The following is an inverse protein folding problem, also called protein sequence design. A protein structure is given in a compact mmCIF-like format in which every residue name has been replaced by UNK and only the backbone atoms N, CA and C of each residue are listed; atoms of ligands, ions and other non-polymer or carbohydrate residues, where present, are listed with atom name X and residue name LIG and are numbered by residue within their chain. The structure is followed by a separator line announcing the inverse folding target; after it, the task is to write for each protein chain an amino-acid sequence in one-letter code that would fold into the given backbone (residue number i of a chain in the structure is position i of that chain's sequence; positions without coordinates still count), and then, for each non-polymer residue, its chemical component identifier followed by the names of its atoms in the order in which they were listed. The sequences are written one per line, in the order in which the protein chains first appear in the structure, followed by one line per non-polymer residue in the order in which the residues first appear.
data_IF_121906603103
#
_entry.id   IF_121906603103
#
_cell.length_a   1.000
_cell.length_b   1.000
_cell.length_c   1.000
_cell.angle_alpha   90.00
_cell.angle_beta   90.00
_cell.angle_gamma   90.00
#
_symmetry.space_group_name_H-M   'P 1'
#
loop_
_entity.id
_entity.type
_entity.pdbx_description
1 polymer ?
#
# COMPACT_ATOMS: atom_id res chain seq x y z
N UNK A 1 -2.89 0.81 -6.01
CA UNK A 1 -4.32 1.59 -5.61
C UNK A 1 -5.03 2.81 -5.51
N UNK A 2 -3.63 4.13 -6.12
CA UNK A 2 -3.98 5.05 -6.76
C UNK A 2 -5.68 5.27 -7.68
N UNK A 3 -5.66 4.25 -8.46
CA UNK A 3 -7.20 4.62 -9.37
C UNK A 3 -7.82 3.81 -8.91
N UNK A 4 -7.86 3.58 -7.58
CA UNK A 4 -9.44 2.72 -7.40
C UNK A 4 -10.15 3.67 -6.09
N UNK A 5 -9.48 4.77 -5.53
CA UNK A 5 -9.92 5.35 -5.09
C UNK A 5 -9.49 7.03 -5.42
N UNK A 6 -8.88 6.76 -6.63
CA UNK A 6 -9.11 8.46 -7.13
C UNK A 6 -8.15 9.44 -6.42
N UNK A 7 -7.30 8.74 -5.72
CA UNK A 7 -6.16 9.41 -4.52
C UNK A 7 -4.97 8.79 -5.05
N UNK A 8 -3.92 10.07 -4.62
CA UNK A 8 -2.73 9.32 -4.72
C UNK A 8 -2.40 8.96 -3.29
N UNK A 9 -1.62 7.40 -3.43
CA UNK A 9 -1.29 6.84 -1.87
C UNK A 9 0.23 7.34 -2.05
N UNK A 10 1.02 7.80 -0.88
CA UNK A 10 2.24 7.45 -0.86
C UNK A 10 2.31 5.99 -0.77
N UNK A 11 2.80 5.31 -1.49
CA UNK A 11 3.70 4.30 -1.81
C UNK A 11 5.15 4.23 -2.24
N UNK A 12 6.04 4.06 -1.40
CA UNK A 12 7.83 4.13 -1.93
C UNK A 12 8.22 3.18 -2.73
N UNK A 13 8.16 2.96 -4.15
CA UNK A 13 8.69 2.04 -4.93
C UNK A 13 9.64 1.04 -4.53
N UNK A 14 9.49 0.19 -3.95
CA UNK A 14 10.75 -0.97 -2.95
C UNK A 14 11.46 -1.52 -4.01
N UNK A 15 12.93 -1.34 -3.57
CA UNK A 15 13.99 -2.21 -3.61
C UNK A 15 13.48 -4.04 -4.49
N UNK A 16 14.01 -4.18 -5.20
CA UNK A 16 13.92 -5.52 -5.81
C UNK A 16 15.47 -6.62 -5.17
N UNK A 17 15.63 -6.15 -4.27
CA UNK A 17 16.35 -6.78 -3.46
C UNK A 17 16.40 -6.78 -1.62
N UNK A 18 15.37 -7.35 -2.06
CA UNK A 18 14.73 -7.34 -0.42
C UNK A 18 14.86 -9.02 -0.26
N UNK A 19 15.66 -9.27 1.31
CA UNK A 19 16.23 -10.36 1.46
C UNK A 19 15.09 -11.07 2.07
N UNK A 20 13.79 -10.71 2.47
CA UNK A 20 12.56 -11.27 2.99
C UNK A 20 11.42 -10.69 2.81
N UNK A 21 10.43 -11.41 2.63
CA UNK A 21 8.56 -10.77 2.57
C UNK A 21 8.61 -9.50 3.61
N UNK A 22 8.41 -8.63 3.56
CA UNK A 22 8.02 -7.75 4.88
C UNK A 22 6.51 -7.33 4.10
N UNK A 23 5.38 -7.19 5.35
CA UNK A 23 4.36 -6.25 4.84
C UNK A 23 4.02 -5.22 5.67
N UNK A 24 4.24 -4.53 4.51
CA UNK A 24 3.58 -2.75 5.43
C UNK A 24 2.25 -2.51 4.89
N UNK A 25 2.03 -2.22 6.37
CA UNK A 25 0.26 -1.75 6.48
C UNK A 25 0.67 -0.03 6.13
N UNK A 26 -0.48 0.52 5.90
CA UNK A 26 -0.74 2.07 5.85
C UNK A 26 -2.15 2.54 6.09
N UNK A 27 -1.98 3.22 6.72
CA UNK A 27 -3.54 3.46 7.14
C UNK A 27 -3.48 5.23 6.90
N UNK A 28 -4.82 5.25 6.05
CA UNK A 28 -5.42 6.71 5.44
C UNK A 28 -6.68 6.72 5.97
N UNK A 29 -6.88 8.15 6.86
CA UNK A 29 -8.31 8.59 6.62
C UNK A 29 -8.72 9.17 4.92
N UNK A 30 -9.88 8.48 4.52
CA UNK A 30 -10.56 9.32 3.93
C UNK A 30 -11.90 9.22 3.58
N UNK A 31 -12.83 10.27 2.82
CA UNK A 31 -14.06 10.17 2.61
C UNK A 31 -14.60 9.68 1.49
N UNK A 32 -14.32 8.95 0.79
CA UNK A 32 -15.34 8.16 0.13
C UNK A 32 -16.70 8.84 0.18
N UNK A 33 -17.21 9.45 -1.12
CA UNK A 33 -19.09 10.09 -1.14
C UNK A 33 -19.22 10.37 0.76
N UNK A 34 -20.42 9.91 1.17
CA UNK A 34 -21.07 10.89 2.12
C UNK A 34 -20.23 9.63 3.97
N UNK A 35 -19.55 8.69 3.46
CA UNK A 35 -18.50 8.02 4.58
C UNK A 35 -16.69 8.25 4.84
N UNK A 36 -17.04 8.25 6.10
CA UNK A 36 -15.64 8.53 6.89
C UNK A 36 -14.81 7.06 6.45
N UNK A 37 -14.10 7.29 5.33
CA UNK A 37 -13.34 5.40 5.75
C UNK A 37 -12.10 5.46 5.70
N UNK A 38 -11.69 4.73 7.05
CA UNK A 38 -10.28 4.35 7.74
C UNK A 38 -9.69 3.33 6.79
N UNK A 39 -9.16 3.94 5.52
CA UNK A 39 -8.60 2.42 4.54
C UNK A 39 -7.28 2.49 5.14
N UNK A 40 -7.23 0.85 5.69
CA UNK A 40 -6.03 -0.08 5.80
C UNK A 40 -4.95 -0.49 4.48
N UNK A 41 -4.18 -0.26 3.90
CA UNK A 41 -3.84 -0.69 2.41
C UNK A 41 -2.59 -0.96 3.05
N UNK A 42 -1.97 -3.03 3.18
CA UNK A 42 -1.16 -3.76 2.84
C UNK A 42 -0.24 -4.35 1.84
N UNK A 43 0.56 -4.00 1.58
CA UNK A 43 1.89 -4.28 1.03
C UNK A 43 2.62 -5.18 1.09
N UNK A 44 2.93 -6.31 0.25
CA UNK A 44 3.51 -7.34 0.63
C UNK A 44 5.17 -6.86 -0.38
N UNK A 45 5.94 -6.20 0.38
CA UNK A 45 7.32 -5.87 0.08
C UNK A 45 8.35 -7.01 -0.40
N UNK A 46 9.00 -6.97 -1.19
CA UNK A 46 10.25 -7.99 -1.45
C UNK A 46 9.22 -9.45 -2.23
N UNK A 47 8.24 -9.33 -1.86
CA UNK A 47 7.62 -10.53 -2.51
C UNK A 47 8.29 -10.81 -4.16
N UNK A 48 8.37 -11.93 -3.97
CA UNK A 48 9.40 -12.86 -5.56
C UNK A 48 10.69 -12.48 -5.84
N UNK A 49 11.51 -11.65 -4.88
CA UNK A 49 12.56 -10.95 -4.99
C UNK A 49 13.04 -12.35 -4.97
N UNK A 50 12.94 -12.76 -3.79
CA UNK A 50 14.03 -14.29 -3.01
C UNK A 50 14.03 -15.21 -4.43
N UNK A 51 15.32 -16.09 -4.40
CA UNK A 51 15.66 -16.97 -5.85
C UNK A 51 16.39 -17.84 -4.76
#
# INVERSE_FOLDING_TARGET
MNTLFNTTFETEEASHHEECVRLRPQTYDLQESNVHLKLTIVDAVGFGDQI
#
